data_IF_833860080242
#
_entry.id   IF_833860080242
#
_cell.length_a   1.000
_cell.length_b   1.000
_cell.length_c   1.000
_cell.angle_alpha   90.00
_cell.angle_beta   90.00
_cell.angle_gamma   90.00
#
_symmetry.space_group_name_H-M   'P 1'
#
loop_
_entity.id
_entity.type
_entity.pdbx_description
1 polymer ?
#
# COMPACT_ATOMS: atom_id res chain seq x y z
N UNK A 1 -15.34 8.27 24.70
CA UNK A 1 -15.32 6.89 23.21
C UNK A 1 -14.52 5.95 23.77
N UNK A 2 -14.68 5.05 23.37
CA UNK A 2 -14.16 3.90 23.71
C UNK A 2 -13.12 3.47 22.95
N UNK A 3 -11.89 2.50 23.69
CA UNK A 3 -10.40 2.90 22.80
C UNK A 3 -10.29 2.63 21.38
N UNK A 4 -11.44 1.86 21.37
CA UNK A 4 -11.17 1.29 19.89
C UNK A 4 -11.45 2.23 18.73
N UNK A 5 -12.60 2.90 19.20
CA UNK A 5 -12.96 4.56 18.35
C UNK A 5 -11.81 5.25 18.37
N UNK A 6 -10.85 5.24 19.66
CA UNK A 6 -9.95 6.47 19.82
C UNK A 6 -8.57 5.91 18.80
N UNK A 7 -8.79 4.64 18.54
CA UNK A 7 -7.54 4.02 17.55
C UNK A 7 -7.97 4.01 16.07
N UNK A 8 -9.30 3.54 16.22
CA UNK A 8 -9.58 3.73 14.94
C UNK A 8 -9.44 5.74 14.24
N UNK A 9 -9.79 6.37 14.90
CA UNK A 9 -10.08 7.68 14.53
C UNK A 9 -8.55 8.23 14.47
N UNK A 10 -7.95 7.48 15.20
CA UNK A 10 -5.54 8.18 14.86
C UNK A 10 -5.62 7.76 14.02
N UNK A 11 -5.92 5.94 13.42
CA UNK A 11 -5.61 5.71 11.69
C UNK A 11 -6.42 6.57 11.03
N UNK A 12 -7.38 6.91 11.06
CA UNK A 12 -8.14 7.70 9.95
C UNK A 12 -7.10 9.20 9.64
N UNK A 13 -7.62 9.35 10.74
CA UNK A 13 -6.76 11.16 10.89
C UNK A 13 -5.30 10.94 10.15
N UNK A 14 -4.53 10.06 10.52
CA UNK A 14 -3.31 9.51 9.94
C UNK A 14 -3.61 9.80 8.19
N UNK A 15 -4.45 8.45 8.18
CA UNK A 15 -4.67 8.26 6.41
C UNK A 15 -5.12 9.07 5.92
N UNK A 16 -5.68 10.09 6.27
CA UNK A 16 -5.82 11.66 5.66
C UNK A 16 -5.26 12.77 6.20
N UNK A 17 -3.61 12.55 6.18
CA UNK A 17 -2.80 13.18 6.46
C UNK A 17 -1.46 13.48 5.06
N UNK A 18 -1.08 14.53 5.13
CA UNK A 18 0.20 14.70 4.22
C UNK A 18 1.14 13.43 4.39
N UNK A 19 1.69 13.14 5.61
CA UNK A 19 2.51 12.28 6.29
C UNK A 19 2.33 11.29 5.67
N UNK A 20 0.77 10.25 5.83
CA UNK A 20 0.67 9.02 5.01
C UNK A 20 1.08 9.21 3.32
N UNK A 21 1.05 10.45 2.78
CA UNK A 21 1.10 10.34 1.30
C UNK A 21 2.69 10.57 1.11
N UNK A 22 3.51 10.99 1.84
CA UNK A 22 4.87 11.01 1.71
C UNK A 22 5.31 9.49 2.41
N UNK A 23 4.64 8.84 3.46
CA UNK A 23 5.10 7.78 4.01
C UNK A 23 5.28 6.71 2.49
N UNK A 24 4.21 6.72 2.06
CA UNK A 24 3.91 5.97 0.70
C UNK A 24 4.71 6.50 -0.13
N UNK A 25 5.04 7.43 -0.99
CA UNK A 25 6.24 7.89 -1.83
C UNK A 25 7.78 7.41 -1.17
N UNK A 26 8.06 7.28 -0.51
CA UNK A 26 9.00 7.03 0.41
C UNK A 26 9.45 5.63 0.03
N UNK A 27 8.51 4.84 0.52
CA UNK A 27 8.82 3.66 0.97
C UNK A 27 7.12 2.79 1.13
N UNK A 28 6.74 1.78 0.08
CA UNK A 28 5.12 1.48 0.25
C UNK A 28 5.17 0.61 1.34
N UNK A 29 6.06 -0.31 2.15
CA UNK A 29 6.04 -1.25 3.00
C UNK A 29 6.95 -0.67 4.06
N UNK A 30 7.85 0.05 4.11
CA UNK A 30 9.06 1.20 5.46
C UNK A 30 8.50 2.28 5.92
N UNK A 31 8.37 2.42 7.06
CA UNK A 31 8.50 1.56 8.17
C UNK A 31 8.21 0.51 8.46
N UNK A 32 8.41 -0.91 8.74
CA UNK A 32 7.64 -1.57 9.11
C UNK A 32 6.76 -1.50 10.39
N UNK A 33 5.61 -1.82 10.54
CA UNK A 33 4.58 -1.96 11.59
C UNK A 33 4.23 -0.68 11.86
N UNK A 34 4.35 0.66 11.50
CA UNK A 34 4.02 1.92 11.15
C UNK A 34 3.73 2.82 9.89
N UNK A 35 4.16 2.02 8.74
CA UNK A 35 3.62 2.73 7.70
C UNK A 35 2.33 2.96 6.98
N UNK A 36 2.08 3.27 6.16
CA UNK A 36 0.92 3.86 5.62
C UNK A 36 -0.12 2.42 5.25
N UNK A 37 1.07 1.53 4.59
CA UNK A 37 0.28 0.12 4.70
C UNK A 37 0.13 -0.50 5.57
N UNK A 38 0.40 -0.54 6.59
CA UNK A 38 0.09 -1.30 7.68
C UNK A 38 -1.26 -0.55 8.32
N UNK A 39 -1.33 0.67 8.31
CA UNK A 39 -2.74 1.27 8.79
C UNK A 39 -3.87 0.79 7.72
N UNK A 40 -3.62 0.67 6.69
CA UNK A 40 -4.71 -0.16 5.30
C UNK A 40 -4.98 -1.23 5.36
N UNK A 41 -3.89 -2.18 6.07
CA UNK A 41 -4.24 -3.49 6.31
C UNK A 41 -4.62 -3.65 7.61
N UNK A 42 -4.92 -3.20 8.87
CA UNK A 42 -5.49 -2.62 9.54
C UNK A 42 -7.05 -2.56 9.28
N UNK A 43 -7.08 -1.42 8.70
CA UNK A 43 -8.80 -1.64 7.80
C UNK A 43 -9.49 -2.17 7.18
N UNK A 44 -8.41 -3.05 6.55
CA UNK A 44 -8.40 -4.62 5.95
C UNK A 44 -9.08 -5.63 6.64
N UNK A 45 -8.78 -5.96 7.23
CA UNK A 45 -8.64 -6.54 8.32
C UNK A 45 -9.46 -6.59 9.41
N UNK A 46 -10.49 -5.47 9.76
CA UNK A 46 -11.23 -4.67 10.42
C UNK A 46 -13.13 -4.97 9.42
N UNK A 47 -12.36 -5.07 7.77
CA UNK A 47 -13.51 -5.00 7.10
C UNK A 47 -14.15 -3.57 7.02
N UNK A 48 -13.33 -2.41 7.69
CA UNK A 48 -13.20 -0.94 7.05
C UNK A 48 -12.63 -0.20 6.21
N UNK A 49 -11.70 -1.35 4.90
CA UNK A 49 -10.77 -0.35 4.05
C UNK A 49 -11.73 0.03 3.05
N UNK A 50 -12.89 0.46 3.14
CA UNK A 50 -13.96 1.00 2.33
C UNK A 50 -14.12 2.88 2.93
N UNK A 51 -13.68 2.53 4.26
CA UNK A 51 -13.59 3.94 4.44
C UNK A 51 -12.67 4.79 4.83
N UNK A 52 -10.94 4.54 3.85
CA UNK A 52 -10.07 4.55 3.78
C UNK A 52 -10.05 5.93 2.55
N UNK A 53 -9.10 6.73 3.00
CA UNK A 53 -9.00 7.94 1.89
C UNK A 53 -8.56 7.75 0.44
N UNK A 54 -9.99 8.17 -0.64
CA UNK A 54 -9.86 7.37 -1.94
C UNK A 54 -8.65 7.99 -2.46
N UNK A 55 -7.97 9.14 -2.13
CA UNK A 55 -7.16 9.81 -3.23
C UNK A 55 -5.59 9.15 -2.20
N UNK A 56 -5.54 9.28 -1.33
CA UNK A 56 -4.62 8.04 -0.77
C UNK A 56 -4.34 6.68 -1.14
N UNK A 57 -5.63 6.13 -1.45
CA UNK A 57 -5.49 4.34 -1.97
C UNK A 57 -5.57 4.43 -3.62
N UNK A 58 -5.89 5.75 -4.32
CA UNK A 58 -5.40 5.99 -5.84
C UNK A 58 -3.56 6.24 -5.94
N UNK A 59 -3.18 6.88 -4.99
CA UNK A 59 -1.73 7.14 -4.95
C UNK A 59 -1.29 5.91 -4.44
N UNK A 60 -1.53 5.35 -3.41
CA UNK A 60 -1.32 3.66 -3.18
C UNK A 60 -1.13 3.23 -4.02
N UNK A 61 -2.05 2.82 -5.06
CA UNK A 61 -1.92 1.93 -6.03
C UNK A 61 -1.23 2.06 -7.21
N UNK A 62 -1.07 3.52 -7.35
CA UNK A 62 -0.06 4.25 -8.79
C UNK A 62 2.11 4.07 -7.80
N UNK A 63 1.55 4.53 -6.88
CA UNK A 63 2.84 3.69 -6.05
C UNK A 63 3.26 2.62 -6.42
N UNK A 64 2.55 1.27 -5.91
CA UNK A 64 2.58 0.26 -5.90
C UNK A 64 3.49 -0.09 -7.40
N UNK A 65 2.75 0.23 -8.30
CA UNK A 65 2.47 0.38 -10.05
C UNK A 65 3.88 0.66 -10.69
N UNK A 66 4.31 1.81 -9.74
CA UNK A 66 5.70 2.55 -10.45
C UNK A 66 7.05 2.09 -9.58
N UNK A 67 7.06 2.14 -8.50
CA UNK A 67 7.90 1.71 -7.49
C UNK A 67 8.50 0.65 -7.03
N UNK A 68 7.65 -0.63 -7.14
CA UNK A 68 8.22 -1.61 -7.06
C UNK A 68 8.32 -2.66 -8.30
N UNK A 69 9.12 -3.87 -8.65
CA UNK A 69 9.43 -4.47 -9.80
C UNK A 69 7.93 -5.75 -9.88
N UNK A 70 7.57 -5.60 -11.08
CA UNK A 70 5.84 -6.77 -11.29
C UNK A 70 6.69 -8.48 -11.72
N UNK A 71 7.90 -8.54 -11.21
CA UNK A 71 7.90 -10.24 -11.53
C UNK A 71 9.56 -10.26 -10.45
N UNK A 72 8.75 -11.46 -9.70
CA UNK A 72 9.80 -11.76 -8.48
C UNK A 72 11.60 -12.54 -9.38
N UNK A 73 12.33 -11.85 -8.68
CA UNK A 73 13.63 -12.09 -8.85
C UNK A 73 14.08 -13.58 -8.25
N UNK A 74 14.54 -13.96 -8.62
CA UNK A 74 15.40 -15.41 -8.51
C UNK A 74 17.13 -15.65 -8.12
N UNK A 75 17.61 -14.44 -9.22
CA UNK A 75 18.81 -13.80 -8.53
C UNK A 75 18.68 -12.31 -8.77
N UNK A 76 19.86 -11.63 -8.13
CA UNK A 76 20.41 -10.03 -8.40
C UNK A 76 20.75 -9.46 -9.79
N UNK A 77 21.20 -10.50 -10.38
CA UNK A 77 21.10 -10.31 -12.03
C UNK A 77 20.41 -10.02 -12.44
N UNK A 78 18.66 -10.44 -12.31
CA UNK A 78 17.47 -10.53 -13.22
C UNK A 78 17.08 -8.92 -12.67
N UNK A 79 17.42 -8.26 -11.68
CA UNK A 79 17.02 -6.72 -11.85
C UNK A 79 17.13 -5.60 -12.17
N UNK A 80 16.25 -4.79 -12.59
CA UNK A 80 16.63 -3.85 -13.33
C UNK A 80 17.75 -3.08 -12.64
N UNK A 81 18.39 -2.41 -13.89
CA UNK A 81 19.69 -1.40 -12.78
C UNK A 81 18.74 -0.12 -11.93
N UNK A 82 19.75 -0.33 -10.86
CA UNK A 82 19.60 0.85 -10.09
C UNK A 82 18.02 0.68 -8.74
N UNK A 83 17.49 -0.79 -9.07
CA UNK A 83 16.52 -1.16 -8.31
C UNK A 83 17.30 -1.96 -6.94
N UNK A 84 16.97 -0.88 -5.90
CA UNK A 84 17.17 -1.74 -4.16
C UNK A 84 16.09 -3.05 -4.06
N UNK A 85 17.44 -4.28 -3.81
CA UNK A 85 16.23 -5.37 -3.73
C UNK A 85 15.82 -5.53 -2.30
N UNK A 86 15.85 -4.92 -1.25
CA UNK A 86 15.75 -4.74 -0.49
C UNK A 86 14.08 -3.96 0.11
N UNK A 87 13.80 -3.12 -0.76
CA UNK A 87 12.56 -2.24 -0.87
C UNK A 87 11.60 -2.40 -2.12
N UNK A 88 12.02 -2.66 -3.50
CA UNK A 88 11.65 -2.39 -4.93
C UNK A 88 11.10 -3.69 -5.30
N UNK A 89 11.76 -4.81 -3.87
CA UNK A 89 10.63 -6.34 -4.35
C UNK A 89 9.68 -6.63 -3.20
N UNK A 90 8.51 -6.58 -3.35
CA UNK A 90 7.15 -7.05 -2.57
C UNK A 90 7.64 -8.34 -2.42
N UNK A 91 7.27 -8.65 -1.28
CA UNK A 91 6.94 -10.11 -0.87
C UNK A 91 5.46 -10.42 -1.55
N UNK A 92 4.85 -11.74 -1.91
CA UNK A 92 3.69 -12.08 -2.49
C UNK A 92 2.64 -11.75 -0.94
N UNK A 93 3.06 -12.07 -0.09
CA UNK A 93 1.99 -11.63 1.39
C UNK A 93 1.59 -10.13 1.08
N UNK A 94 2.55 -9.45 1.14
CA UNK A 94 2.45 -8.26 0.81
C UNK A 94 1.29 -7.90 -0.49
N UNK A 95 2.07 -8.13 -1.52
CA UNK A 95 1.07 -7.75 -2.86
C UNK A 95 -0.46 -8.26 -2.86
N UNK A 96 -0.52 -9.39 -2.38
CA UNK A 96 -1.85 -10.31 -2.28
C UNK A 96 -2.83 -9.49 -1.25
N UNK A 97 -2.38 -8.86 -0.25
CA UNK A 97 -3.31 -7.69 0.24
C UNK A 97 -3.18 -6.65 -0.60
N UNK A 98 -2.73 -6.08 -1.21
CA UNK A 98 -2.75 -4.70 -1.65
C UNK A 98 -3.29 -4.79 -2.53
N UNK A 99 -3.41 -5.87 -3.37
CA UNK A 99 -4.81 -6.30 -5.06
C UNK A 99 -6.12 -6.16 -4.01
N UNK A 100 -6.16 -7.58 -2.83
CA UNK A 100 -7.38 -7.58 -2.58
C UNK A 100 -8.26 -6.17 -1.90
N UNK A 101 -7.24 -5.17 -1.45
CA UNK A 101 -7.64 -3.49 -0.74
C UNK A 101 -7.95 -3.16 -2.54
N UNK A 102 -6.95 -3.00 -3.46
CA UNK A 102 -7.49 -2.20 -4.57
C UNK A 102 -8.72 -2.99 -5.44
N UNK A 103 -8.66 -4.07 -5.32
CA UNK A 103 -10.24 -4.65 -5.50
C UNK A 103 -11.13 -4.33 -5.25
N UNK A 104 -11.26 -4.44 -4.00
CA UNK A 104 -12.56 -3.84 -3.13
C UNK A 104 -12.98 -2.07 -3.03
N UNK A 105 -11.84 -1.83 -3.54
CA UNK A 105 -11.59 -0.12 -3.82
C UNK A 105 -12.22 0.29 -5.30
N UNK A 106 -12.41 -1.21 -5.81
CA UNK A 106 -12.65 -0.68 -7.15
C UNK A 106 -11.37 0.13 -8.49
N UNK A 107 -10.33 -0.02 -7.79
CA UNK A 107 -9.34 0.68 -8.31
C UNK A 107 -8.68 -0.32 -9.49
N UNK A 108 -8.44 -1.21 -9.59
CA UNK A 108 -8.57 -2.25 -10.72
C UNK A 108 -9.29 -2.33 -11.84
N UNK A 109 -8.92 -0.56 -12.41
CA UNK A 109 -9.27 -0.66 -13.46
C UNK A 109 -8.47 -1.88 -14.79
N UNK A 110 -9.04 -2.66 -15.76
CA UNK A 110 -8.44 -3.22 -16.44
C UNK A 110 -7.77 -2.63 -17.22
N UNK A 111 -8.11 -1.19 -17.65
CA UNK A 111 -7.96 -0.46 -18.51
C UNK A 111 -6.53 0.70 -18.18
N UNK A 112 -6.75 0.40 -16.88
CA UNK A 112 -5.12 1.48 -16.49
C UNK A 112 -3.83 0.83 -16.56
N UNK A 113 -4.02 -0.65 -16.66
CA UNK A 113 -2.92 -1.37 -16.69
C UNK A 113 -2.24 -2.28 -17.43
N UNK A 114 -3.55 -2.60 -17.94
CA UNK A 114 -3.14 -2.95 -19.54
C UNK A 114 -2.49 -2.19 -20.61
N UNK A 115 -1.16 -1.32 -20.74
CA UNK A 115 -0.83 -0.64 -21.69
C UNK A 115 -0.36 -2.18 -23.00
#
# INVERSE_FOLDING_TARGET
>A
MDKFNEALQKTMDYLSSDDAKISLKRDVYWPKWDSTWWHLLLLHELGLIKEAPKDLMELFADVVNTNVIHFFPVTEEELPKDTDPYRQILCFCAQGVFTKCFMIMELMSIKKYLG
#
